data_IF_727201584192
#
_entry.id   IF_727201584192
#
_cell.length_a   1.000
_cell.length_b   1.000
_cell.length_c   1.000
_cell.angle_alpha   90.00
_cell.angle_beta   90.00
_cell.angle_gamma   90.00
#
_symmetry.space_group_name_H-M   'P 1'
#
loop_
_entity.id
_entity.type
_entity.pdbx_description
1 polymer ?
#
# COMPACT_ATOMS: atom_id res chain seq x y z
N UNK A 1 6.22 21.97 4.93
CA UNK A 1 5.64 20.82 4.46
C UNK A 1 5.73 20.49 2.71
N UNK A 2 5.81 19.98 1.96
CA UNK A 2 5.81 18.99 0.88
C UNK A 2 5.13 20.10 -0.35
N UNK A 3 4.53 21.43 0.04
CA UNK A 3 3.99 22.22 -0.98
C UNK A 3 2.59 21.87 -1.73
N UNK A 4 2.23 20.70 -1.70
CA UNK A 4 0.84 20.27 -2.41
C UNK A 4 0.35 19.71 -1.38
N UNK A 5 -1.23 19.37 -1.08
CA UNK A 5 -2.29 19.21 -1.14
C UNK A 5 -1.91 17.24 -0.68
N UNK A 6 -1.36 16.81 -1.84
CA UNK A 6 -1.10 15.16 -1.38
C UNK A 6 0.40 15.29 -0.32
N UNK A 7 1.17 16.02 -0.33
CA UNK A 7 2.33 16.12 0.00
C UNK A 7 1.78 16.02 1.49
N UNK A 8 0.96 16.96 2.13
CA UNK A 8 0.45 16.81 3.28
C UNK A 8 -0.36 15.92 3.67
N UNK A 9 -1.01 15.48 3.53
CA UNK A 9 -2.20 14.27 2.81
C UNK A 9 -1.24 13.22 3.64
N UNK A 10 -0.11 13.01 2.47
CA UNK A 10 1.03 11.90 2.96
C UNK A 10 1.81 11.95 4.16
N UNK A 11 2.18 13.22 4.27
CA UNK A 11 2.76 12.87 5.99
C UNK A 11 2.12 12.70 7.00
N UNK A 12 0.42 13.03 6.56
CA UNK A 12 -0.63 13.14 7.77
C UNK A 12 -1.15 11.28 8.07
N UNK A 13 -0.77 10.74 6.77
CA UNK A 13 -1.02 8.99 7.29
C UNK A 13 0.63 8.25 7.37
N UNK A 14 1.32 9.36 7.22
CA UNK A 14 2.84 8.35 7.36
C UNK A 14 2.71 7.38 8.67
N UNK A 15 2.64 7.93 9.72
CA UNK A 15 2.67 7.09 10.92
C UNK A 15 1.96 6.27 10.83
N UNK A 16 0.82 5.83 9.90
CA UNK A 16 0.11 4.48 9.95
C UNK A 16 0.76 3.58 8.86
N UNK A 17 0.89 4.37 7.60
CA UNK A 17 1.89 3.72 6.44
C UNK A 17 2.87 3.07 6.62
N UNK A 18 4.20 3.66 7.33
CA UNK A 18 5.51 3.42 8.02
C UNK A 18 5.74 1.91 8.87
N UNK A 19 4.81 1.75 9.38
CA UNK A 19 5.18 -0.23 10.30
C UNK A 19 4.12 -0.81 8.76
N UNK A 20 3.39 -0.38 7.98
CA UNK A 20 2.75 -1.42 7.10
C UNK A 20 3.91 -1.68 5.95
N UNK A 21 4.59 -0.38 5.43
CA UNK A 21 5.76 -0.62 4.69
C UNK A 21 6.64 -1.32 5.19
N UNK A 22 7.12 -0.81 6.38
CA UNK A 22 8.40 -1.68 7.04
C UNK A 22 7.96 -3.54 6.97
N UNK A 23 6.81 -3.79 7.13
CA UNK A 23 6.02 -5.29 7.36
C UNK A 23 6.14 -5.61 5.79
N UNK A 24 6.31 -4.88 5.05
CA UNK A 24 6.25 -5.53 3.55
C UNK A 24 7.08 -5.62 3.05
N UNK A 25 8.41 -4.96 3.47
CA UNK A 25 9.71 -4.76 3.42
C UNK A 25 10.65 -6.15 3.88
N UNK A 26 10.19 -6.83 5.00
CA UNK A 26 10.29 -7.65 6.27
C UNK A 26 9.37 -8.98 5.40
N UNK A 27 9.18 -8.97 4.14
CA UNK A 27 8.13 -9.91 4.05
C UNK A 27 8.73 -11.06 2.88
N UNK A 28 8.12 -12.32 3.08
CA UNK A 28 8.78 -13.25 2.08
C UNK A 28 9.23 -12.70 0.70
N UNK A 29 8.30 -12.02 -0.13
CA UNK A 29 8.26 -10.92 -1.62
C UNK A 29 9.24 -9.97 -1.35
N UNK A 30 9.74 -9.07 -0.42
CA UNK A 30 10.80 -8.22 0.18
C UNK A 30 12.01 -8.48 -0.14
N UNK A 31 12.57 -8.63 1.32
CA UNK A 31 14.05 -8.92 2.00
C UNK A 31 13.75 -9.72 2.77
N UNK A 32 12.80 -10.59 3.20
CA UNK A 32 12.85 -11.60 4.73
C UNK A 32 11.81 -12.54 4.72
N UNK A 33 11.60 -12.85 5.80
CA UNK A 33 10.66 -13.88 5.69
C UNK A 33 9.77 -14.25 6.87
N UNK A 34 9.13 -12.97 6.65
CA UNK A 34 7.71 -12.92 8.07
C UNK A 34 6.72 -12.59 6.32
N UNK A 35 5.77 -13.69 7.00
CA UNK A 35 3.89 -13.84 6.67
C UNK A 35 3.62 -12.56 6.73
N UNK A 36 2.83 -11.92 5.71
CA UNK A 36 2.16 -10.50 5.81
C UNK A 36 0.91 -11.37 5.93
N UNK A 37 -0.11 -10.85 6.80
CA UNK A 37 -1.52 -11.31 6.77
C UNK A 37 -2.22 -10.42 5.58
N UNK A 38 -3.38 -10.74 4.98
CA UNK A 38 -4.25 -9.96 4.37
C UNK A 38 -4.86 -8.98 4.99
N UNK A 39 -4.98 -8.25 5.82
CA UNK A 39 -5.56 -7.68 6.30
C UNK A 39 -4.31 -6.19 6.53
N UNK A 40 -2.91 -6.77 6.60
CA UNK A 40 -1.96 -5.53 6.73
C UNK A 40 -2.02 -4.85 4.96
N UNK A 41 -2.26 -5.89 4.45
CA UNK A 41 -2.07 -5.47 2.60
C UNK A 41 -3.13 -4.17 2.77
N UNK A 42 -4.72 -4.92 2.57
CA UNK A 42 -5.65 -4.05 2.70
C UNK A 42 -5.74 -2.62 3.35
N UNK A 43 -4.82 -2.60 4.54
CA UNK A 43 -4.88 -1.16 5.09
C UNK A 43 -3.91 -0.47 4.19
N UNK A 44 -2.63 -1.02 4.26
CA UNK A 44 -1.85 -0.80 2.92
C UNK A 44 -2.19 0.34 1.97
N UNK A 45 -3.08 -1.14 0.83
CA UNK A 45 -3.66 -0.55 -0.17
C UNK A 45 -4.66 0.74 0.12
N UNK A 46 -5.79 0.36 0.57
CA UNK A 46 -6.92 1.51 1.10
C UNK A 46 -5.92 3.19 1.35
N UNK A 47 -4.84 3.42 1.90
CA UNK A 47 -4.16 4.51 1.92
C UNK A 47 -3.55 4.94 1.04
N UNK A 48 -2.91 4.17 0.14
CA UNK A 48 -2.29 4.31 -1.31
C UNK A 48 -3.53 4.57 -2.30
N UNK A 49 -4.23 4.32 -2.41
CA UNK A 49 -5.47 4.69 -3.42
C UNK A 49 -6.17 5.75 -2.72
N UNK A 50 -6.27 6.34 -1.70
CA UNK A 50 -7.02 7.37 -1.23
C UNK A 50 -6.07 8.45 -1.41
N UNK A 51 -4.70 8.55 -1.37
CA UNK A 51 -3.45 9.27 -1.15
C UNK A 51 -3.34 9.46 -2.81
N UNK A 52 -3.42 8.70 -3.51
CA UNK A 52 -3.66 8.73 -4.95
C UNK A 52 -4.46 9.19 -6.17
N UNK A 53 -5.87 9.27 -5.44
CA UNK A 53 -6.75 9.52 -6.17
C UNK A 53 -6.95 8.62 -6.92
N UNK A 54 -6.38 6.95 -7.39
CA UNK A 54 -6.80 6.30 -8.41
C UNK A 54 -7.65 5.51 -8.21
N UNK A 55 -8.23 5.10 -9.46
CA UNK A 55 -9.60 3.98 -9.01
C UNK A 55 -8.91 2.69 -8.92
N UNK A 56 -9.79 2.10 -8.45
CA UNK A 56 -9.46 0.45 -8.28
C UNK A 56 -9.33 -0.36 -9.66
N UNK A 57 -10.45 0.16 -10.61
CA UNK A 57 -10.49 0.06 -11.97
C UNK A 57 -9.69 -0.10 -12.90
N UNK A 58 -8.50 1.59 -12.48
CA UNK A 58 -7.71 1.85 -13.19
C UNK A 58 -6.52 0.78 -12.89
N UNK A 59 -6.41 -0.09 -11.95
CA UNK A 59 -5.33 -0.73 -11.78
C UNK A 59 -5.19 -1.93 -12.17
N UNK A 60 -3.88 -2.69 -13.12
CA UNK A 60 -4.00 -3.90 -13.86
C UNK A 60 -4.31 -5.01 -12.84
N UNK A 61 -5.17 -5.96 -13.30
CA UNK A 61 -5.71 -7.43 -12.06
C UNK A 61 -5.26 -7.82 -12.82
N UNK A 62 -4.86 -9.16 -11.96
CA UNK A 62 -4.45 -10.46 -11.84
C UNK A 62 -5.41 -11.53 -13.03
N UNK A 63 -4.82 -11.97 -14.34
CA UNK A 63 -5.08 -12.45 -15.43
C UNK A 63 -6.00 -13.69 -14.35
N UNK A 64 -7.55 -14.19 -14.52
CA UNK A 64 -8.04 -15.05 -13.96
C UNK A 64 -7.60 -15.96 -15.29
N UNK A 65 -6.98 -17.33 -14.96
CA UNK A 65 -6.85 -18.10 -15.84
C UNK A 65 -8.12 -19.45 -15.71
N UNK A 66 -9.03 -19.27 -16.85
CA UNK A 66 -9.81 -20.59 -16.96
C UNK A 66 -8.81 -21.72 -17.42
N UNK A 67 -8.43 -22.49 -16.67
CA UNK A 67 -8.09 -24.16 -16.60
C UNK A 67 -9.09 -24.43 -17.42
#
# INVERSE_FOLDING_TARGET
GLGDQMGQSFLAQWPKMKPLLDAANHAVLGHGFEPVKAERFHQLYEIVVKLTGVSDMSLPKFPTLNL
#
